data_IF_514653911156
#
_entry.id   IF_514653911156
#
_cell.length_a   1.000
_cell.length_b   1.000
_cell.length_c   1.000
_cell.angle_alpha   90.00
_cell.angle_beta   90.00
_cell.angle_gamma   90.00
#
_symmetry.space_group_name_H-M   'P 1'
#
loop_
_entity.id
_entity.type
_entity.pdbx_description
1 polymer ?
#
# COMPACT_ATOMS: atom_id res chain seq x y z
N UNK A 1 -6.27 3.42 9.88
CA UNK A 1 -6.38 5.11 10.36
C UNK A 1 -7.20 5.43 11.99
N UNK A 2 -8.07 4.72 12.16
CA UNK A 2 -8.55 4.55 13.44
C UNK A 2 -7.86 4.97 14.59
N UNK A 3 -6.65 3.79 14.27
CA UNK A 3 -6.08 4.05 15.94
C UNK A 3 -5.11 4.94 15.91
N UNK A 4 -4.65 5.46 14.50
CA UNK A 4 -3.83 6.93 14.82
C UNK A 4 -4.36 8.16 15.04
N UNK A 5 -5.65 8.15 15.34
CA UNK A 5 -6.16 9.35 15.26
C UNK A 5 -6.66 9.06 16.94
N UNK A 6 -6.98 7.84 17.23
CA UNK A 6 -7.02 7.73 18.99
C UNK A 6 -5.76 7.96 19.43
N UNK A 7 -4.49 7.93 19.33
CA UNK A 7 -3.11 8.40 20.02
C UNK A 7 -3.04 9.97 19.74
N UNK A 8 -3.85 10.60 19.47
CA UNK A 8 -4.02 12.09 19.57
C UNK A 8 -4.48 12.43 21.08
N UNK A 9 -3.63 12.98 21.63
CA UNK A 9 -4.51 13.33 22.91
C UNK A 9 -5.39 14.24 22.75
N UNK A 10 -6.54 14.04 23.79
CA UNK A 10 -7.67 14.93 23.87
C UNK A 10 -7.05 16.78 23.99
N UNK A 11 -6.53 16.88 24.65
CA UNK A 11 -5.65 18.14 25.00
C UNK A 11 -5.93 19.06 23.84
N UNK A 12 -5.08 18.43 22.19
CA UNK A 12 -5.49 18.77 21.15
C UNK A 12 -6.10 19.80 20.61
N UNK A 13 -7.70 18.80 20.95
CA UNK A 13 -8.89 18.96 20.58
C UNK A 13 -9.42 20.03 21.42
N UNK A 14 -8.77 19.91 22.66
CA UNK A 14 -9.63 21.18 23.76
C UNK A 14 -9.65 22.50 23.74
N UNK A 15 -7.77 22.53 23.35
CA UNK A 15 -7.09 23.59 22.61
C UNK A 15 -7.76 24.55 21.67
N UNK A 16 -7.87 23.54 20.65
CA UNK A 16 -8.81 23.73 19.12
C UNK A 16 -9.76 24.58 19.08
N UNK A 17 -10.69 23.93 20.27
CA UNK A 17 -11.89 24.77 20.87
C UNK A 17 -11.52 25.84 21.45
N UNK A 18 -10.83 26.05 22.09
CA UNK A 18 -10.62 27.24 22.58
C UNK A 18 -10.19 28.73 22.13
N UNK A 19 -9.35 28.06 20.84
CA UNK A 19 -8.59 29.11 20.00
C UNK A 19 -9.69 28.84 18.66
N UNK A 20 -10.71 28.44 18.74
CA UNK A 20 -12.09 28.66 17.48
C UNK A 20 -11.79 28.33 16.56
N UNK A 21 -10.78 27.27 16.17
CA UNK A 21 -10.46 26.41 15.17
C UNK A 21 -11.52 25.60 14.32
N UNK A 22 -12.04 26.11 13.06
CA UNK A 22 -12.70 25.24 12.42
C UNK A 22 -12.44 23.56 12.02
N UNK A 23 -13.19 22.72 11.53
CA UNK A 23 -13.04 21.20 11.94
C UNK A 23 -12.12 20.89 10.50
N UNK A 24 -11.76 22.06 9.59
CA UNK A 24 -10.73 21.69 8.70
C UNK A 24 -9.56 22.13 9.07
N UNK A 25 -9.35 23.59 9.75
CA UNK A 25 -8.24 23.50 10.19
C UNK A 25 -7.52 22.65 11.20
N UNK A 26 -8.33 22.40 11.71
CA UNK A 26 -7.92 20.92 12.91
C UNK A 26 -7.55 19.72 12.57
N UNK A 27 -8.32 19.20 11.24
CA UNK A 27 -7.80 18.28 10.13
C UNK A 27 -6.54 18.27 9.93
N UNK A 28 -6.12 19.40 8.97
CA UNK A 28 -4.74 19.86 8.32
C UNK A 28 -3.85 20.26 9.07
N UNK A 29 -4.14 20.70 10.36
CA UNK A 29 -2.81 21.11 11.11
C UNK A 29 -2.50 20.46 12.51
N UNK A 30 -3.55 19.59 13.20
CA UNK A 30 -3.22 18.54 14.17
C UNK A 30 -3.55 17.25 13.34
N UNK A 31 -4.83 16.91 12.89
CA UNK A 31 -4.67 14.93 12.69
C UNK A 31 -3.98 14.73 11.28
N UNK A 32 -3.68 15.42 10.33
CA UNK A 32 -2.87 15.11 9.57
C UNK A 32 -1.28 14.98 9.66
N UNK A 33 -0.59 16.00 10.49
CA UNK A 33 0.68 16.09 10.67
C UNK A 33 1.05 15.27 11.51
N UNK A 34 0.21 14.70 12.53
CA UNK A 34 0.36 14.15 13.86
C UNK A 34 0.29 13.02 13.36
N UNK A 35 -0.44 12.42 12.54
CA UNK A 35 -0.92 10.82 11.68
C UNK A 35 0.10 10.57 10.76
N UNK A 36 0.93 11.61 10.86
CA UNK A 36 2.12 10.92 9.04
C UNK A 36 2.72 10.07 9.27
N UNK A 37 3.56 9.90 10.45
CA UNK A 37 4.22 8.67 10.76
C UNK A 37 3.42 7.02 10.33
N UNK A 38 2.30 7.68 10.88
CA UNK A 38 1.07 5.97 10.94
C UNK A 38 0.58 5.82 9.38
N UNK A 39 0.23 6.97 8.65
CA UNK A 39 0.19 6.99 6.98
C UNK A 39 1.03 6.44 6.37
N UNK A 40 2.37 6.89 6.96
CA UNK A 40 3.17 6.71 5.98
C UNK A 40 3.38 4.98 5.84
N UNK A 41 3.59 4.82 6.91
CA UNK A 41 3.63 3.10 7.32
C UNK A 41 2.59 2.54 6.56
N UNK A 42 1.17 3.13 6.89
CA UNK A 42 0.09 2.49 5.78
C UNK A 42 0.07 2.23 4.52
N UNK A 43 0.73 3.33 3.84
CA UNK A 43 0.52 3.39 2.48
C UNK A 43 1.19 2.72 2.25
N UNK A 44 3.11 2.29 2.91
CA UNK A 44 3.82 1.70 2.84
C UNK A 44 3.22 0.53 2.17
N UNK A 45 2.47 -0.19 3.41
CA UNK A 45 2.35 -1.36 3.35
C UNK A 45 0.98 -1.75 1.94
N UNK A 46 -0.02 -0.86 2.23
CA UNK A 46 -1.05 -0.82 1.30
C UNK A 46 -0.39 -1.08 -0.43
N UNK A 47 0.53 0.11 -0.85
CA UNK A 47 1.90 -0.17 -1.50
C UNK A 47 2.22 -1.21 -1.72
N UNK A 48 2.89 -2.23 -0.73
CA UNK A 48 3.38 -3.47 -1.28
C UNK A 48 1.64 -4.41 -1.40
N UNK A 49 1.20 -4.18 -0.96
CA UNK A 49 0.28 -5.26 -1.28
C UNK A 49 -0.19 -5.44 -2.25
N UNK A 50 -0.58 -3.98 -2.74
CA UNK A 50 -1.19 -3.95 -4.27
C UNK A 50 0.00 -3.82 -5.48
N UNK A 51 1.42 -4.37 -4.95
CA UNK A 51 2.11 -5.23 -6.19
C UNK A 51 1.76 -6.57 -5.98
N UNK A 52 1.53 -7.11 -4.34
CA UNK A 52 1.17 -8.51 -4.54
C UNK A 52 -0.10 -9.20 -5.01
N UNK A 53 -0.76 -8.29 -5.53
CA UNK A 53 -2.05 -8.59 -5.66
C UNK A 53 -2.46 -9.59 -7.19
N UNK A 54 -2.87 -10.76 -6.77
CA UNK A 54 -3.22 -12.21 -7.92
C UNK A 54 -4.59 -12.13 -7.46
N UNK A 55 -5.14 -12.69 -7.05
CA UNK A 55 -6.59 -12.79 -6.88
C UNK A 55 -7.78 -11.65 -7.60
N UNK A 56 -8.04 -10.81 -7.50
CA UNK A 56 -8.39 -9.68 -7.88
C UNK A 56 -8.71 -9.50 -9.57
N UNK A 57 -7.46 -9.16 -9.79
CA UNK A 57 -7.06 -9.09 -11.76
C UNK A 57 -7.29 -10.72 -12.34
N UNK A 58 -6.82 -11.61 -11.86
CA UNK A 58 -7.13 -12.53 -12.41
C UNK A 58 -8.34 -13.11 -12.70
N UNK A 59 -9.44 -13.38 -11.14
CA UNK A 59 -10.78 -13.24 -11.02
C UNK A 59 -11.60 -12.83 -12.07
N UNK A 60 -11.71 -11.67 -12.29
CA UNK A 60 -12.31 -10.55 -13.01
C UNK A 60 -11.80 -10.52 -14.37
N UNK A 61 -10.68 -10.91 -15.04
CA UNK A 61 -10.22 -10.66 -16.25
C UNK A 61 -9.32 -11.75 -16.74
N UNK A 62 -8.68 -12.65 -15.89
CA UNK A 62 -7.64 -13.56 -16.42
C UNK A 62 -6.37 -12.82 -16.84
N UNK A 63 -6.01 -11.45 -16.81
CA UNK A 63 -5.09 -11.15 -17.72
C UNK A 63 -5.29 -10.50 -19.10
N UNK A 64 -7.01 -10.37 -19.26
CA UNK A 64 -7.15 -9.95 -20.57
C UNK A 64 -7.92 -8.65 -20.89
N UNK A 65 -8.23 -8.43 -22.26
CA UNK A 65 -8.07 -8.89 -23.53
C UNK A 65 -6.56 -8.58 -23.92
N UNK A 66 -5.95 -9.69 -24.55
CA UNK A 66 -4.35 -10.03 -25.36
C UNK A 66 -3.20 -9.30 -23.83
N UNK A 67 -3.47 -10.24 -22.82
CA UNK A 67 -2.53 -9.55 -22.06
C UNK A 67 -2.19 -8.12 -21.15
N UNK A 68 -3.31 -7.28 -21.81
CA UNK A 68 -3.48 -6.15 -21.27
C UNK A 68 -3.57 -5.70 -19.25
N UNK A 69 -4.13 -6.42 -18.68
CA UNK A 69 -4.51 -6.39 -17.33
C UNK A 69 -3.56 -7.73 -16.71
N UNK A 70 -2.46 -8.53 -17.49
CA UNK A 70 -1.63 -9.25 -16.68
C UNK A 70 -0.93 -8.36 -16.04
N UNK A 71 -0.91 -8.83 -14.67
CA UNK A 71 -0.27 -8.09 -13.60
C UNK A 71 0.89 -9.30 -13.54
N UNK A 72 2.37 -8.74 -13.15
CA UNK A 72 3.30 -9.59 -12.98
C UNK A 72 3.46 -10.41 -12.27
N UNK A 73 2.71 -10.62 -11.01
CA UNK A 73 1.62 -11.74 -10.39
C UNK A 73 0.80 -12.63 -10.92
N UNK A 74 0.61 -12.49 -12.24
CA UNK A 74 -0.62 -13.65 -12.77
C UNK A 74 0.57 -14.22 -13.93
N UNK A 75 1.61 -13.92 -14.31
CA UNK A 75 2.52 -14.27 -15.27
C UNK A 75 3.33 -14.86 -14.23
N UNK A 76 3.69 -14.95 -12.80
CA UNK A 76 4.35 -15.79 -12.12
C UNK A 76 3.61 -16.97 -11.60
N UNK A 77 2.36 -16.68 -11.62
CA UNK A 77 1.39 -18.20 -11.63
C UNK A 77 1.87 -19.14 -12.42
N UNK A 78 1.01 -18.29 -13.95
CA UNK A 78 1.56 -18.88 -14.92
C UNK A 78 2.54 -20.16 -15.60
N UNK A 79 4.10 -19.08 -14.93
CA UNK A 79 5.70 -19.81 -15.06
C UNK A 79 5.52 -20.54 -14.35
N UNK A 80 4.94 -20.72 -12.80
CA UNK A 80 5.34 -21.26 -11.99
C UNK A 80 4.01 -23.03 -11.61
N UNK A 81 3.02 -22.53 -12.33
CA UNK A 81 1.98 -23.46 -11.98
C UNK A 81 1.34 -24.17 -13.43
N UNK A 82 1.40 -23.22 -14.10
CA UNK A 82 0.97 -23.67 -15.74
C UNK A 82 2.23 -24.61 -16.25
N UNK A 83 3.11 -23.84 -16.44
CA UNK A 83 4.40 -23.90 -17.12
C UNK A 83 5.36 -25.44 -16.51
N UNK A 84 5.01 -25.21 -15.19
CA UNK A 84 6.27 -25.71 -14.21
C UNK A 84 7.57 -25.29 -14.29
N UNK A 85 7.86 -24.11 -14.62
CA UNK A 85 9.19 -23.47 -14.63
C UNK A 85 9.23 -23.07 -13.75
N UNK A 86 9.92 -23.96 -12.35
CA UNK A 86 9.96 -22.97 -10.99
C UNK A 86 11.08 -22.23 -11.12
N UNK A 87 12.69 -22.44 -11.77
CA UNK A 87 13.65 -21.66 -11.72
C UNK A 87 13.46 -20.24 -12.55
N UNK A 88 12.69 -19.80 -13.40
CA UNK A 88 11.97 -18.75 -13.81
C UNK A 88 11.50 -17.90 -13.23
N UNK A 89 10.20 -18.67 -12.27
CA UNK A 89 9.40 -18.26 -11.42
C UNK A 89 10.21 -17.53 -10.28
N UNK A 90 11.28 -18.57 -9.94
CA UNK A 90 12.10 -18.33 -8.57
C UNK A 90 13.10 -16.58 -8.93
N UNK A 91 13.69 -16.91 -9.68
CA UNK A 91 14.34 -15.76 -10.65
C UNK A 91 13.37 -14.01 -10.49
N UNK A 92 12.23 -14.66 -10.99
CA UNK A 92 11.11 -13.39 -11.19
C UNK A 92 10.74 -12.61 -10.16
N UNK A 93 10.36 -13.41 -8.64
CA UNK A 93 10.36 -14.03 -7.65
C UNK A 93 11.00 -12.90 -6.60
N UNK A 94 12.55 -12.87 -7.22
CA UNK A 94 13.22 -12.07 -6.36
C UNK A 94 13.53 -10.89 -7.26
N UNK A 95 13.51 -10.67 -8.59
CA UNK A 95 13.43 -9.42 -8.90
C UNK A 95 12.26 -8.85 -8.46
N UNK A 96 11.27 -9.38 -8.19
CA UNK A 96 10.15 -8.75 -7.91
C UNK A 96 10.07 -7.85 -6.49
N UNK A 97 10.39 -8.70 -5.47
CA UNK A 97 11.29 -8.74 -4.16
C UNK A 97 12.52 -7.54 -3.40
N UNK A 98 12.79 -7.62 -5.00
CA UNK A 98 13.99 -6.24 -4.88
C UNK A 98 13.30 -4.84 -5.78
N UNK A 99 12.29 -5.15 -6.40
CA UNK A 99 11.81 -3.60 -6.92
C UNK A 99 11.25 -2.88 -5.53
N UNK A 100 10.44 -4.43 -4.66
CA UNK A 100 8.99 -3.95 -3.75
C UNK A 100 10.29 -3.26 -2.65
N UNK A 101 11.53 -4.22 -2.45
CA UNK A 101 12.73 -3.36 -1.65
C UNK A 101 13.31 -2.09 -1.69
N UNK A 102 13.89 -1.76 -2.74
CA UNK A 102 14.12 -0.70 -3.43
C UNK A 102 12.95 0.40 -3.01
N UNK A 103 11.96 0.16 -3.61
CA UNK A 103 10.10 1.32 -3.46
C UNK A 103 10.24 1.51 -1.95
N UNK A 104 10.73 0.69 -0.86
CA UNK A 104 10.39 0.51 0.26
C UNK A 104 11.24 1.91 1.01
N UNK A 105 12.65 0.92 0.58
CA UNK A 105 13.76 2.37 1.11
C UNK A 105 13.96 3.52 0.52
N UNK A 106 12.88 4.22 -0.81
CA UNK A 106 12.78 5.38 -1.30
C UNK A 106 11.43 6.40 -0.43
N UNK A 107 10.78 5.12 0.33
CA UNK A 107 9.44 5.94 1.06
C UNK A 107 10.67 5.95 2.60
N UNK A 108 11.39 5.48 2.97
CA UNK A 108 12.33 5.68 4.35
C UNK A 108 12.97 6.42 4.73
#
# INVERSE_FOLDING_TARGET
CYAGLVSIPDAYYQAAKIDGASRWAIFRYIQLPKMNRVLLIAVLLRFMDSFMIYTEPFVVTGGGPGNTTTFLSIDLVKLAIGEFNLGEAAAMSIVYFLIIMLLSWVFY
#
